data_IF_496174756812
#
_entry.id   IF_496174756812
#
_cell.length_a   1.000
_cell.length_b   1.000
_cell.length_c   1.000
_cell.angle_alpha   90.00
_cell.angle_beta   90.00
_cell.angle_gamma   90.00
#
_symmetry.space_group_name_H-M   'P 1'
#
loop_
_entity.id
_entity.type
_entity.pdbx_description
1 polymer ?
#
# COMPACT_ATOMS: atom_id res chain seq x y z
N UNK A 1 2.66 8.95 -12.46
CA UNK A 1 2.39 9.76 -14.03
C UNK A 1 1.23 9.76 -13.96
N UNK A 2 -0.45 9.06 -14.16
CA UNK A 2 -1.79 9.80 -13.91
C UNK A 2 -1.92 11.09 -13.12
N UNK A 3 -1.57 11.13 -12.21
CA UNK A 3 -2.00 12.17 -11.24
C UNK A 3 -1.04 13.22 -11.56
N UNK A 4 -0.01 13.18 -12.24
CA UNK A 4 0.66 14.03 -12.79
C UNK A 4 0.24 14.85 -14.27
N UNK A 5 -0.32 13.81 -15.11
CA UNK A 5 -1.15 14.89 -15.95
C UNK A 5 -2.37 15.42 -15.79
N UNK A 6 -3.28 14.65 -14.95
CA UNK A 6 -4.32 15.33 -14.28
C UNK A 6 -4.51 16.09 -13.44
N UNK A 7 -5.01 17.38 -13.03
CA UNK A 7 -4.91 17.97 -12.19
C UNK A 7 -6.07 17.94 -11.16
N UNK A 8 -7.17 16.91 -11.59
CA UNK A 8 -8.58 16.71 -10.65
C UNK A 8 -8.35 15.10 -10.14
N UNK A 9 -6.97 14.64 -10.69
CA UNK A 9 -6.52 13.02 -10.28
C UNK A 9 -5.84 13.33 -8.64
N UNK A 10 -6.21 12.36 -8.11
CA UNK A 10 -5.56 11.76 -6.98
C UNK A 10 -5.04 10.63 -6.66
N UNK A 11 -4.17 9.97 -5.93
CA UNK A 11 -3.64 8.97 -6.07
C UNK A 11 -3.89 7.76 -4.43
N UNK A 12 -4.38 6.71 -4.08
CA UNK A 12 -3.86 6.03 -3.12
C UNK A 12 -3.20 4.92 -3.51
N UNK A 13 -2.03 4.92 -2.75
CA UNK A 13 -1.19 3.90 -3.32
C UNK A 13 -0.80 2.74 -1.79
N UNK A 14 -0.37 1.56 -1.90
CA UNK A 14 -0.11 0.73 -0.95
C UNK A 14 -0.44 -0.57 -1.64
N UNK A 15 -0.28 -1.81 -0.83
CA UNK A 15 0.35 -3.53 -1.16
C UNK A 15 -1.98 -3.87 -0.90
N UNK A 16 -1.60 -4.75 -1.68
CA UNK A 16 -2.76 -5.69 -1.54
C UNK A 16 -2.82 -6.89 -0.56
N UNK A 17 -4.21 -7.30 -0.10
CA UNK A 17 -3.60 -8.21 1.05
C UNK A 17 -3.72 -9.48 0.12
N UNK A 18 -3.96 -9.77 -0.72
CA UNK A 18 -3.67 -11.31 -2.31
C UNK A 18 -2.40 -10.81 -2.53
N UNK A 19 -1.45 -9.99 -2.27
CA UNK A 19 -0.13 -9.86 -2.81
C UNK A 19 0.85 -9.67 -1.72
N UNK A 20 -0.19 -9.99 -0.67
CA UNK A 20 1.22 -9.64 0.57
C UNK A 20 2.33 -10.28 0.84
N UNK A 21 2.43 -11.55 0.21
CA UNK A 21 3.67 -12.21 0.38
C UNK A 21 4.66 -12.05 -0.54
N UNK A 22 4.46 -10.83 -1.67
CA UNK A 22 5.50 -10.51 -2.20
C UNK A 22 5.83 -8.63 -1.44
N UNK A 23 5.56 -8.89 -0.45
CA UNK A 23 5.63 -7.12 0.36
C UNK A 23 7.06 -7.49 0.79
N UNK A 24 8.04 -6.92 0.61
CA UNK A 24 9.12 -6.38 0.83
C UNK A 24 9.58 -5.26 2.01
N UNK A 25 10.82 -4.67 2.67
CA UNK A 25 11.28 -3.67 3.30
C UNK A 25 11.46 -2.52 2.04
N UNK A 26 11.92 -3.27 0.87
CA UNK A 26 12.10 -2.69 -0.10
C UNK A 26 10.97 -1.37 -1.14
N UNK A 27 9.88 -2.69 -0.88
CA UNK A 27 8.56 -1.86 -1.23
C UNK A 27 8.11 -1.10 -0.55
N UNK A 28 8.41 -1.56 0.93
CA UNK A 28 7.75 -0.72 2.37
C UNK A 28 8.19 0.67 1.85
N UNK A 29 9.64 1.10 1.33
CA UNK A 29 10.33 2.27 1.13
C UNK A 29 9.89 3.09 0.30
N UNK A 30 9.75 2.05 -0.96
CA UNK A 30 8.94 3.10 -2.68
C UNK A 30 7.80 3.34 -2.34
N UNK A 31 6.71 2.71 -1.39
CA UNK A 31 5.84 3.16 -1.04
C UNK A 31 5.49 4.59 -0.53
N UNK A 32 6.75 4.29 0.78
CA UNK A 32 6.78 5.40 1.62
C UNK A 32 8.05 6.79 0.97
N UNK A 33 8.50 6.97 0.18
CA UNK A 33 8.65 8.18 -1.32
C UNK A 33 7.99 8.08 -1.76
N UNK A 34 7.03 7.68 -2.02
CA UNK A 34 6.22 7.98 -3.43
C UNK A 34 4.52 8.57 -2.65
N UNK A 35 4.57 8.28 -1.57
CA UNK A 35 3.60 9.08 -0.16
C UNK A 35 4.10 10.42 -0.47
N UNK A 36 5.20 10.83 -0.71
CA UNK A 36 5.79 12.49 -0.31
C UNK A 36 5.24 13.42 -1.63
N UNK A 37 4.40 12.52 -2.66
CA UNK A 37 4.00 13.16 -3.47
C UNK A 37 2.76 13.82 -3.53
N UNK A 38 2.64 15.29 -3.64
CA UNK A 38 1.70 16.14 -3.27
C UNK A 38 0.11 15.70 -3.11
N UNK A 39 -0.17 14.91 -4.51
CA UNK A 39 -1.33 13.91 -4.97
C UNK A 39 -1.56 12.61 -4.90
N UNK A 40 -0.33 12.32 -3.66
CA UNK A 40 -1.19 11.09 -2.94
C UNK A 40 -1.81 11.01 -1.49
N UNK A 41 -2.83 10.93 -1.82
CA UNK A 41 -3.61 11.17 -0.59
C UNK A 41 -4.10 10.16 0.66
N UNK A 42 -3.65 9.51 0.66
CA UNK A 42 -4.22 8.02 1.07
C UNK A 42 -2.86 7.06 1.08
N UNK A 43 -2.66 6.00 2.08
CA UNK A 43 -1.90 4.46 2.06
C UNK A 43 -3.10 3.60 1.08
N UNK A 44 -3.27 2.43 0.38
CA UNK A 44 -4.07 1.79 0.23
C UNK A 44 -4.53 1.50 -1.31
N UNK A 45 -4.65 0.75 -1.50
CA UNK A 45 -5.69 -0.53 -1.07
C UNK A 45 -4.76 -1.80 0.16
N UNK A 46 -5.17 -1.68 1.27
CA UNK A 46 -4.68 -2.64 2.51
C UNK A 46 -5.84 -3.04 3.07
N UNK A 47 -5.30 -4.34 3.96
CA UNK A 47 -6.79 -5.05 4.75
C UNK A 47 -6.65 -6.34 4.19
N UNK A 48 -7.30 -7.34 4.27
CA UNK A 48 -7.46 -8.68 4.31
C UNK A 48 -8.32 -9.18 3.34
N UNK A 49 -7.80 -10.67 2.56
CA UNK A 49 -8.98 -10.95 1.56
C UNK A 49 -8.56 -12.24 2.13
N UNK A 50 -9.64 -12.97 2.59
CA UNK A 50 -9.56 -14.58 2.54
C UNK A 50 -10.30 -15.23 1.69
N UNK A 51 -10.66 -14.41 0.35
CA UNK A 51 -11.17 -15.81 -0.50
C UNK A 51 -9.71 -16.62 -1.24
N UNK A 52 -9.10 -15.63 -1.65
CA UNK A 52 -7.75 -16.12 -2.47
C UNK A 52 -6.68 -16.68 -1.44
N UNK A 53 -6.18 -17.97 -1.81
CA UNK A 53 -4.91 -18.30 -0.84
C UNK A 53 -3.54 -17.50 -1.73
N UNK A 54 -3.21 -17.05 -2.31
CA UNK A 54 -2.07 -16.87 -2.82
C UNK A 54 -1.25 -16.00 -1.25
N UNK A 55 -1.74 -15.23 -0.70
CA UNK A 55 -1.05 -15.17 0.60
C UNK A 55 -1.57 -15.63 1.84
N UNK A 56 -0.80 -16.32 2.36
CA UNK A 56 -1.65 -16.80 4.13
C UNK A 56 -1.87 -15.86 4.74
N UNK A 57 -2.90 -16.30 5.97
CA UNK A 57 -3.21 -14.83 6.46
C UNK A 57 -2.84 -14.08 7.76
N UNK A 58 -2.11 -14.56 7.69
CA UNK A 58 -0.48 -14.16 8.96
C UNK A 58 0.62 -13.57 8.19
N UNK A 59 0.86 -13.84 7.31
CA UNK A 59 1.29 -12.70 6.00
C UNK A 59 0.64 -11.46 5.59
N UNK A 60 -0.77 -11.45 5.40
CA UNK A 60 -1.67 -10.30 5.29
C UNK A 60 -1.43 -9.46 6.63
N UNK A 61 -1.97 -9.91 7.67
CA UNK A 61 -2.55 -9.75 8.94
C UNK A 61 -0.71 -8.54 9.12
N UNK A 62 0.24 -9.01 9.06
CA UNK A 62 1.50 -8.15 9.14
C UNK A 62 1.70 -7.59 8.38
N UNK A 63 1.78 -7.55 6.70
CA UNK A 63 1.83 -6.51 6.28
C UNK A 63 0.84 -5.50 6.65
N UNK A 64 -0.59 -5.67 6.53
CA UNK A 64 -1.80 -4.75 6.86
C UNK A 64 -0.94 -3.95 7.94
N UNK A 65 -0.70 -4.41 9.12
CA UNK A 65 -0.05 -3.64 10.41
C UNK A 65 1.16 -2.69 10.13
N UNK A 66 2.16 -3.14 9.03
CA UNK A 66 2.72 -2.58 8.32
C UNK A 66 3.05 -1.12 7.89
N UNK A 67 1.64 -1.28 6.88
CA UNK A 67 1.06 -0.66 5.89
C UNK A 67 0.12 1.01 7.24
N UNK A 68 -0.18 0.18 7.90
CA UNK A 68 -1.36 1.09 9.43
C UNK A 68 -0.68 1.73 9.95
N UNK A 69 1.22 1.18 9.96
CA UNK A 69 2.42 1.98 10.98
C UNK A 69 2.76 3.26 9.88
N UNK A 70 2.86 2.67 8.74
CA UNK A 70 3.59 3.60 7.88
C UNK A 70 2.40 4.72 7.38
N UNK A 71 1.23 4.54 7.45
CA UNK A 71 0.20 5.65 7.35
C UNK A 71 0.14 6.80 8.35
N UNK A 72 0.46 6.46 9.29
CA UNK A 72 0.89 6.80 10.48
C UNK A 72 2.25 8.00 10.70
N UNK A 73 3.13 7.12 9.80
CA UNK A 73 4.47 8.20 9.69
C UNK A 73 4.37 9.38 8.63
N UNK A 74 3.75 8.82 7.34
CA UNK A 74 4.17 9.71 6.53
C UNK A 74 3.14 10.95 6.41
#
# INVERSE_FOLDING_TARGET
ELVEQYDFLYAIIGWHPVDAIDYTEEREQWIEKLAEHPKVIGIGEMGLDYHWDKSPKDVQKEVFRKQIALAKRV
#
